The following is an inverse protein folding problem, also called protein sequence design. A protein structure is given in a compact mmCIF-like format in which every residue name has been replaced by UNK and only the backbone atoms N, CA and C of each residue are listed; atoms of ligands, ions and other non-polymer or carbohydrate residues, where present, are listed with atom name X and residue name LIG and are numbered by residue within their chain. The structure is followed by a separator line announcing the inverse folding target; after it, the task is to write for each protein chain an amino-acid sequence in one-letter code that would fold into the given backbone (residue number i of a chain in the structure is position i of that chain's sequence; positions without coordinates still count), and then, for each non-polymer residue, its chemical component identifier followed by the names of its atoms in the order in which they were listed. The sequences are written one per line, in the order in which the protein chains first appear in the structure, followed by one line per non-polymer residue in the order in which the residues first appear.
data_IF_669833652518
#
_entry.id   IF_669833652518
#
_cell.length_a   1.000
_cell.length_b   1.000
_cell.length_c   1.000
_cell.angle_alpha   90.00
_cell.angle_beta   90.00
_cell.angle_gamma   90.00
#
_symmetry.space_group_name_H-M   'P 1'
#
loop_
_entity.id
_entity.type
_entity.pdbx_description
1 polymer ?
#
# COMPACT_ATOMS: atom_id res chain seq x y z
N UNK A 1 59.52 27.39 -43.17
CA UNK A 1 59.53 26.13 -42.29
C UNK A 1 58.05 26.04 -41.71
N UNK A 2 57.59 25.22 -42.07
CA UNK A 2 56.44 24.41 -40.52
C UNK A 2 56.99 23.80 -40.07
N UNK A 3 56.33 22.87 -38.96
CA UNK A 3 55.11 22.76 -38.30
C UNK A 3 54.69 24.27 -37.48
N UNK A 4 53.99 24.03 -36.34
CA UNK A 4 52.77 22.80 -36.27
C UNK A 4 51.12 23.47 -36.68
N UNK A 5 50.19 22.20 -36.14
CA UNK A 5 48.80 22.34 -36.29
C UNK A 5 48.48 21.82 -34.35
N UNK A 6 47.93 22.64 -33.57
CA UNK A 6 47.44 21.96 -32.22
C UNK A 6 46.40 22.45 -31.95
N UNK A 7 45.40 21.48 -32.37
CA UNK A 7 43.70 21.42 -32.41
C UNK A 7 43.57 20.78 -31.06
N UNK A 8 42.65 21.74 -29.87
CA UNK A 8 42.24 21.23 -28.92
C UNK A 8 40.77 20.57 -29.21
N UNK A 9 40.48 19.53 -28.20
CA UNK A 9 39.89 18.65 -28.30
C UNK A 9 38.62 19.22 -27.67
N UNK A 10 37.22 19.38 -27.86
CA UNK A 10 35.99 19.36 -27.44
C UNK A 10 35.54 18.13 -27.22
N UNK A 11 35.60 17.83 -26.09
CA UNK A 11 35.22 16.49 -24.94
C UNK A 11 33.50 16.81 -24.96
N UNK A 12 32.57 16.09 -25.31
CA UNK A 12 31.46 16.11 -25.33
C UNK A 12 31.09 15.95 -23.61
N UNK A 13 30.81 16.16 -23.00
CA UNK A 13 30.63 15.45 -21.62
C UNK A 13 29.19 15.41 -21.95
N UNK A 14 28.64 14.01 -22.21
CA UNK A 14 27.28 13.13 -22.17
C UNK A 14 27.09 13.09 -21.24
N UNK A 15 26.08 13.92 -20.02
CA UNK A 15 24.94 13.63 -19.62
C UNK A 15 23.91 12.41 -19.91
N UNK A 16 24.61 11.38 -19.43
CA UNK A 16 23.59 10.33 -19.75
C UNK A 16 22.47 10.32 -18.10
N UNK A 17 21.96 10.96 -18.75
CA UNK A 17 20.11 11.43 -17.64
C UNK A 17 19.67 9.96 -17.51
N UNK A 18 20.29 8.78 -16.94
CA UNK A 18 19.54 7.95 -16.98
C UNK A 18 18.64 7.87 -15.84
N UNK A 19 17.12 8.64 -16.54
CA UNK A 19 15.71 8.17 -15.98
C UNK A 19 15.76 7.03 -15.98
N UNK A 20 15.48 6.57 -14.31
CA UNK A 20 15.35 5.28 -13.92
C UNK A 20 13.68 4.77 -14.36
N UNK A 21 13.66 3.65 -15.37
CA UNK A 21 12.21 3.43 -15.50
C UNK A 21 12.03 2.92 -14.10
N UNK A 22 11.25 3.58 -13.33
CA UNK A 22 10.43 2.97 -12.33
C UNK A 22 9.54 2.53 -13.64
N UNK A 23 9.07 0.47 -13.36
CA UNK A 23 8.12 0.34 -14.44
C UNK A 23 6.65 0.65 -13.49
N UNK A 24 6.04 1.37 -14.34
CA UNK A 24 4.80 1.91 -14.03
C UNK A 24 3.86 0.24 -13.61
N UNK A 25 3.05 0.05 -12.37
CA UNK A 25 2.24 -0.81 -11.85
C UNK A 25 1.30 -1.48 -12.84
N UNK A 26 1.44 -2.93 -12.86
CA UNK A 26 0.29 -3.83 -13.05
C UNK A 26 -1.03 -3.17 -12.64
N UNK A 27 -0.91 -2.57 -11.66
CA UNK A 27 -2.62 -2.67 -11.28
C UNK A 27 -2.86 -1.13 -10.86
N UNK A 28 -4.07 -0.75 -11.23
CA UNK A 28 -4.61 0.42 -11.63
C UNK A 28 -5.29 1.00 -10.72
N UNK A 29 -5.77 -0.31 -9.36
CA UNK A 29 -6.53 0.84 -7.51
C UNK A 29 -5.86 -0.01 -6.61
N UNK A 30 -5.97 0.34 -5.61
CA UNK A 30 -5.95 -0.67 -4.12
C UNK A 30 -7.18 -0.57 -4.00
N UNK A 31 -8.00 -1.44 -3.16
CA UNK A 31 -9.26 -1.51 -3.07
C UNK A 31 -9.25 -1.64 -1.76
N UNK A 32 -10.09 -1.55 -0.93
CA UNK A 32 -9.93 -1.72 0.69
C UNK A 32 -11.47 -1.89 1.07
N UNK A 33 -11.76 -2.85 1.39
CA UNK A 33 -13.36 -3.17 1.56
C UNK A 33 -13.08 -3.51 3.14
N UNK A 34 -13.94 -2.47 3.91
CA UNK A 34 -14.21 -2.17 5.48
C UNK A 34 -15.41 -2.79 5.79
N UNK A 35 -15.89 -4.22 6.88
CA UNK A 35 -16.62 -4.21 7.84
C UNK A 35 -16.43 -4.61 8.97
N UNK A 36 -17.58 -3.67 9.47
CA UNK A 36 -17.74 -3.13 10.90
C UNK A 36 -17.98 -4.84 11.43
N UNK A 37 -18.30 -4.65 12.88
CA UNK A 37 -18.06 -5.48 13.37
C UNK A 37 -18.59 -5.66 14.83
N UNK A 38 -19.08 -6.72 16.02
CA UNK A 38 -19.03 -6.63 17.25
C UNK A 38 -18.52 -7.92 18.24
N UNK A 39 -18.39 -8.00 19.16
CA UNK A 39 -17.61 -9.28 19.90
C UNK A 39 -19.06 -9.31 20.86
N UNK A 40 -19.92 -8.90 20.95
CA UNK A 40 -20.95 -8.74 22.29
C UNK A 40 -22.62 -8.77 21.79
N UNK A 41 -23.12 -8.66 20.62
CA UNK A 41 -24.03 -8.82 20.45
C UNK A 41 -24.23 -9.69 18.88
N UNK A 42 -24.50 -10.93 19.34
CA UNK A 42 -24.98 -12.16 18.04
C UNK A 42 -25.95 -11.64 17.30
N UNK A 43 -27.10 -10.65 17.03
CA UNK A 43 -27.69 -10.25 16.40
C UNK A 43 -27.65 -8.46 15.83
N UNK A 44 -26.00 -8.39 15.88
CA UNK A 44 -25.42 -7.72 15.41
C UNK A 44 -24.91 -7.79 13.42
N UNK A 45 -25.80 -6.53 12.70
CA UNK A 45 -25.58 -6.42 11.59
C UNK A 45 -24.64 -5.85 11.17
N UNK A 46 -23.60 -6.70 10.67
CA UNK A 46 -22.35 -5.74 10.07
C UNK A 46 -22.70 -4.92 8.62
N UNK A 47 -21.87 -3.45 8.91
CA UNK A 47 -22.03 -2.58 7.75
C UNK A 47 -21.18 -2.29 6.66
N UNK A 48 -20.89 -2.78 5.43
CA UNK A 48 -19.83 -3.20 4.76
C UNK A 48 -19.93 -2.24 3.37
N UNK A 49 -17.86 -1.38 3.54
CA UNK A 49 -17.88 -0.55 2.65
C UNK A 49 -16.76 -0.40 1.97
N UNK A 50 -16.99 -0.13 0.80
CA UNK A 50 -15.82 -0.28 -0.69
C UNK A 50 -15.02 1.17 -0.70
N UNK A 51 -13.60 1.23 -0.14
CA UNK A 51 -12.46 2.44 -0.53
C UNK A 51 -11.56 1.93 -2.01
N UNK A 52 -11.50 3.24 -2.43
CA UNK A 52 -9.93 2.96 -3.67
C UNK A 52 -9.30 3.85 -3.40
N UNK A 53 -8.07 3.62 -3.80
CA UNK A 53 -6.75 4.57 -4.04
C UNK A 53 -6.24 4.37 -5.68
N UNK A 54 -5.82 5.46 -5.71
CA UNK A 54 -4.92 5.11 -6.50
C UNK A 54 -3.40 4.92 -6.13
N UNK A 55 -2.77 4.40 -7.50
CA UNK A 55 -1.25 3.45 -6.89
C UNK A 55 -0.51 4.26 -7.23
N UNK A 56 -0.68 5.26 -5.54
CA UNK A 56 0.99 6.53 -6.13
C UNK A 56 1.24 6.79 -4.44
N UNK A 57 2.33 6.87 -3.80
CA UNK A 57 2.58 7.39 -2.72
C UNK A 57 2.32 8.45 -2.36
N UNK A 58 1.91 8.68 -1.09
CA UNK A 58 1.21 9.83 -0.39
C UNK A 58 -0.09 9.71 -0.64
N UNK A 59 -0.90 8.89 -1.58
CA UNK A 59 -2.59 9.14 -1.79
C UNK A 59 -2.80 8.54 -0.27
N UNK A 60 -3.67 8.84 0.17
CA UNK A 60 -4.61 8.13 1.25
C UNK A 60 -6.22 8.52 1.43
N UNK A 61 -7.09 7.82 2.20
CA UNK A 61 -8.15 7.60 2.37
C UNK A 61 -8.47 7.25 3.62
N UNK A 62 -9.73 7.77 4.35
CA UNK A 62 -10.15 7.13 5.41
C UNK A 62 -11.31 6.47 5.51
N UNK A 63 -11.39 5.31 5.97
CA UNK A 63 -12.16 4.06 5.69
C UNK A 63 -12.48 3.46 6.96
N UNK A 64 -13.28 2.32 7.54
CA UNK A 64 -14.03 1.60 7.97
C UNK A 64 -13.31 2.33 9.42
N UNK A 65 -14.27 2.60 10.50
CA UNK A 65 -14.13 2.79 11.60
C UNK A 65 -12.68 4.47 11.68
N UNK A 66 -12.77 4.54 10.84
CA UNK A 66 -12.18 6.11 10.55
C UNK A 66 -10.51 6.03 10.81
N UNK A 67 -10.12 4.90 10.46
CA UNK A 67 -9.02 4.73 9.93
C UNK A 67 -8.29 5.24 8.72
N UNK A 68 -7.08 6.06 8.56
CA UNK A 68 -6.32 6.10 7.48
C UNK A 68 -5.69 5.19 6.88
N UNK A 69 -5.82 5.07 6.07
CA UNK A 69 -4.52 3.87 4.79
C UNK A 69 -3.88 4.95 3.83
N UNK A 70 -2.83 5.23 3.81
CA UNK A 70 -1.25 5.86 3.23
C UNK A 70 -1.13 4.91 2.39
N UNK A 71 -0.91 4.94 0.77
CA UNK A 71 0.03 4.38 0.05
C UNK A 71 1.12 5.30 0.23
N UNK A 72 2.56 4.60 0.70
CA UNK A 72 3.66 4.27 0.96
C UNK A 72 4.83 3.94 0.28
N UNK A 73 4.51 2.78 -0.24
CA UNK A 73 5.31 2.46 -1.50
C UNK A 73 4.60 1.68 -2.81
N UNK A 74 4.73 1.75 -4.01
CA UNK A 74 4.38 0.94 -5.01
C UNK A 74 5.71 0.37 -6.03
N UNK A 75 5.53 -0.76 -6.22
CA UNK A 75 6.35 -1.32 -6.72
C UNK A 75 5.04 -1.73 -8.23
N UNK A 76 6.35 -2.97 -9.28
CA UNK A 76 5.24 -3.19 -10.05
C UNK A 76 3.92 -4.18 -9.90
N UNK A 77 4.62 -4.90 -8.89
CA UNK A 77 3.87 -6.15 -8.42
C UNK A 77 2.55 -6.08 -7.21
N UNK A 78 3.20 -4.98 -6.53
CA UNK A 78 2.67 -4.79 -4.90
C UNK A 78 2.28 -3.42 -4.51
N UNK A 79 1.71 -3.41 -3.66
CA UNK A 79 1.63 -2.21 -2.69
C UNK A 79 2.13 -2.49 -1.37
N UNK A 80 2.46 -1.42 -0.72
CA UNK A 80 3.23 -0.86 0.68
C UNK A 80 2.04 0.08 1.30
N UNK A 81 1.08 -0.34 2.10
CA UNK A 81 0.11 -0.10 2.46
C UNK A 81 0.46 0.26 4.33
N UNK A 82 0.07 1.74 4.92
CA UNK A 82 0.13 2.53 6.17
C UNK A 82 -1.15 2.47 6.48
N UNK A 83 -1.06 2.32 8.04
CA UNK A 83 -2.54 2.88 8.49
C UNK A 83 -1.88 3.64 9.71
N UNK A 84 -2.67 4.45 10.49
CA UNK A 84 -2.58 5.43 11.63
C UNK A 84 -2.86 4.80 12.78
N UNK A 85 -3.65 3.29 12.48
CA UNK A 85 -3.46 2.85 13.77
C UNK A 85 -3.14 1.26 13.51
N UNK A 86 -2.18 0.85 14.91
CA UNK A 86 -1.95 -0.42 14.47
C UNK A 86 -2.92 -1.44 14.47
N UNK A 87 -3.20 -2.30 13.38
CA UNK A 87 -4.06 -3.43 12.86
C UNK A 87 -3.63 -4.83 13.14
N UNK A 88 -4.52 -5.79 13.74
CA UNK A 88 -3.93 -7.02 13.37
C UNK A 88 -4.54 -8.06 12.23
N UNK A 89 -3.45 -8.78 12.22
CA UNK A 89 -3.56 -10.02 10.94
C UNK A 89 -5.01 -10.77 11.48
N UNK A 90 -5.62 -11.17 10.53
CA UNK A 90 -7.05 -12.12 10.80
C UNK A 90 -5.73 -13.29 10.22
N UNK A 91 -6.13 -14.73 11.26
CA UNK A 91 -5.72 -15.51 11.12
C UNK A 91 -6.24 -16.95 10.14
N UNK A 92 -5.76 -18.18 9.54
CA UNK A 92 -6.23 -19.04 8.82
C UNK A 92 -7.81 -19.40 9.17
N UNK A 93 -7.81 -19.92 10.71
CA UNK A 93 -9.13 -20.45 11.36
C UNK A 93 -9.54 -19.52 11.98
N UNK A 94 -9.70 -17.98 10.99
CA UNK A 94 -10.67 -16.91 11.68
C UNK A 94 -10.18 -16.64 13.57
N UNK A 95 -10.02 -15.32 13.86
CA UNK A 95 -9.62 -14.55 14.81
C UNK A 95 -8.64 -13.98 14.09
N UNK A 96 -8.07 -12.75 15.12
CA UNK A 96 -7.19 -11.16 15.34
C UNK A 96 -5.86 -12.00 16.19
N UNK A 97 -5.00 -11.85 15.38
CA UNK A 97 -3.52 -12.21 16.56
C UNK A 97 -2.97 -10.74 16.89
N UNK A 98 -3.64 -9.91 18.04
CA UNK A 98 -3.15 -9.05 18.99
C UNK A 98 -2.18 -9.09 19.83
N UNK A 99 -1.07 -10.17 19.24
CA UNK A 99 -0.02 -10.08 19.56
C UNK A 99 1.37 -9.59 18.42
N UNK A 100 1.10 -9.72 17.24
CA UNK A 100 1.59 -9.44 15.92
C UNK A 100 0.59 -8.13 15.16
N UNK A 101 0.77 -7.09 15.68
CA UNK A 101 0.10 -5.86 15.44
C UNK A 101 1.24 -5.08 14.68
N UNK A 102 0.55 -4.68 13.70
CA UNK A 102 1.25 -3.79 12.80
C UNK A 102 0.72 -2.90 12.14
N UNK A 103 1.62 -1.70 11.70
CA UNK A 103 0.81 -0.14 10.79
C UNK A 103 1.52 -0.50 9.26
N UNK A 104 2.21 -1.24 8.86
CA UNK A 104 2.51 -1.22 7.71
C UNK A 104 1.90 -2.67 7.08
N UNK A 105 1.77 -2.53 6.26
CA UNK A 105 1.19 -4.38 5.25
C UNK A 105 1.42 -4.09 3.34
N UNK A 106 2.10 -5.43 3.01
CA UNK A 106 2.65 -5.49 1.53
C UNK A 106 1.29 -6.67 1.25
N UNK A 107 0.69 -5.48 0.02
CA UNK A 107 -0.24 -6.07 -0.57
C UNK A 107 0.08 -6.60 -2.27
N UNK A 108 0.06 -7.77 -2.49
CA UNK A 108 0.67 -8.39 -3.80
C UNK A 108 -0.58 -8.58 -4.77
N UNK A 109 -0.25 -8.31 -6.33
CA UNK A 109 -1.36 -8.79 -6.95
C UNK A 109 -1.89 -10.26 -7.04
N UNK A 110 -3.61 -10.17 -6.84
CA UNK A 110 -3.98 -11.42 -7.13
C UNK A 110 -4.12 -12.14 -5.29
N UNK A 111 -3.59 -11.44 -4.69
CA UNK A 111 -3.37 -11.81 -2.79
C UNK A 111 -4.61 -11.03 -2.34
N UNK A 112 -5.55 -11.49 -1.29
CA UNK A 112 -6.41 -10.66 -0.31
C UNK A 112 -5.57 -10.73 1.35
N UNK A 113 -5.03 -9.44 1.42
CA UNK A 113 -4.94 -9.41 3.27
C UNK A 113 -6.08 -9.05 3.94
N UNK A 114 -6.03 -9.84 5.11
CA UNK A 114 -6.78 -9.61 5.90
C UNK A 114 -6.34 -8.91 7.29
N UNK A 115 -6.90 -7.75 7.75
CA UNK A 115 -6.25 -6.72 8.83
C UNK A 115 -7.64 -6.72 9.82
N UNK A 116 -7.63 -6.40 10.83
CA UNK A 116 -8.35 -5.76 11.73
C UNK A 116 -8.02 -4.30 12.95
N UNK A 117 -8.84 -4.13 13.11
CA UNK A 117 -8.41 -2.88 14.91
C UNK A 117 -8.47 -4.08 15.64
N UNK A 118 -6.95 -3.50 16.05
CA UNK A 118 -6.71 -4.65 17.65
C UNK A 118 -7.05 -4.52 18.93
N UNK A 119 -8.87 -5.19 19.28
CA UNK A 119 -9.54 -4.81 19.83
C UNK A 119 -10.36 -5.97 19.89
N UNK A 120 -10.82 -6.71 20.88
CA UNK A 120 -11.86 -7.60 21.29
C UNK A 120 -13.41 -7.46 21.22
N UNK A 121 -13.55 -6.32 21.54
CA UNK A 121 -15.07 -5.91 21.71
C UNK A 121 -16.04 -5.43 20.55
N UNK A 122 -15.27 -4.71 19.39
CA UNK A 122 -16.15 -4.46 18.29
C UNK A 122 -14.78 -3.33 17.33
N UNK A 123 -14.95 -3.20 15.82
CA UNK A 123 -14.31 -2.95 15.48
C UNK A 123 -14.59 -2.73 13.91
N UNK A 124 -13.63 -2.83 13.24
CA UNK A 124 -13.57 -3.16 11.93
C UNK A 124 -12.29 -4.19 11.50
N UNK A 125 -12.88 -4.88 10.45
CA UNK A 125 -12.11 -5.52 9.78
C UNK A 125 -11.93 -5.20 8.18
N UNK A 126 -10.88 -5.29 7.77
CA UNK A 126 -10.36 -5.15 6.25
C UNK A 126 -9.78 -6.42 5.19
N UNK A 127 -10.39 -5.82 3.90
CA UNK A 127 -9.58 -6.93 3.04
C UNK A 127 -8.86 -5.49 2.07
N UNK A 128 -7.69 -5.75 2.31
CA UNK A 128 -6.99 -5.13 1.25
C UNK A 128 -6.50 -6.02 0.10
N UNK A 129 -6.64 -5.45 -1.19
CA UNK A 129 -5.84 -5.75 -2.48
C UNK A 129 -5.69 -4.46 -3.06
N UNK A 130 -5.29 -5.17 -4.47
CA UNK A 130 -4.59 -4.66 -6.03
C UNK A 130 -5.33 -5.16 -7.20
N UNK A 131 -5.38 -4.36 -8.05
CA UNK A 131 -6.20 -4.67 -9.22
C UNK A 131 -6.43 -3.53 -10.36
#
# INVERSE_FOLDING_TARGET
MRPSTAALLSLPVGLLVLVGCASDPEFTEVRIVSTTWNGWDPDYEPTTTTSTLAPAEGEETVVGCGVTITVVGVEHDRALLRSDEALAPVGDTGGIDLRDTQDEVEVAMGEVVEMSTATMDGGCGFELSVG
#
